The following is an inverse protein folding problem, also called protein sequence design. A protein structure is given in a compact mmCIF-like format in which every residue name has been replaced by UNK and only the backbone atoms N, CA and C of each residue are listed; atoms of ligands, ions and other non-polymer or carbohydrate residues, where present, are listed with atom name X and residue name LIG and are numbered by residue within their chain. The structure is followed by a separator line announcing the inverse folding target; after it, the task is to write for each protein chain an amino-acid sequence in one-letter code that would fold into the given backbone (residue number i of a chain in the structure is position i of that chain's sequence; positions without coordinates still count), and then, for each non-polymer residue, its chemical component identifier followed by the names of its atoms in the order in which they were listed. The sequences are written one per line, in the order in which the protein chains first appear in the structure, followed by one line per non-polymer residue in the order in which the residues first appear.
data_IF_566107361157
#
_entry.id   IF_566107361157
#
_cell.length_a   1.000
_cell.length_b   1.000
_cell.length_c   1.000
_cell.angle_alpha   90.00
_cell.angle_beta   90.00
_cell.angle_gamma   90.00
#
_symmetry.space_group_name_H-M   'P 1'
#
loop_
_entity.id
_entity.type
_entity.pdbx_description
1 polymer ?
#
# COMPACT_ATOMS: atom_id res chain seq x y z
N UNK A 1 -51.53 37.30 6.07
CA UNK A 1 -51.04 36.23 6.03
C UNK A 1 -49.77 35.41 5.02
N UNK A 2 -48.81 36.24 5.00
CA UNK A 2 -47.85 35.88 3.89
C UNK A 2 -47.26 34.54 3.80
N UNK A 3 -47.61 33.49 3.09
CA UNK A 3 -46.39 32.34 3.21
C UNK A 3 -45.17 32.35 4.13
N UNK A 4 -44.61 31.72 4.69
CA UNK A 4 -43.13 31.46 4.99
C UNK A 4 -42.53 31.30 3.52
N UNK A 5 -41.65 31.87 3.41
CA UNK A 5 -40.40 32.21 2.23
C UNK A 5 -39.60 30.71 2.78
N UNK A 6 -40.20 29.44 2.11
CA UNK A 6 -39.56 27.74 2.34
C UNK A 6 -37.86 28.06 1.52
N UNK A 7 -36.97 28.85 2.45
CA UNK A 7 -35.52 28.43 2.13
C UNK A 7 -35.48 27.43 1.41
N UNK A 8 -34.74 27.24 0.20
CA UNK A 8 -34.43 25.93 -0.47
C UNK A 8 -32.89 25.73 0.34
N UNK A 9 -33.46 24.33 0.80
CA UNK A 9 -32.29 23.80 1.76
C UNK A 9 -31.16 23.72 0.72
N UNK A 10 -29.95 24.20 0.49
CA UNK A 10 -28.95 23.78 -0.27
C UNK A 10 -28.40 22.21 0.43
N UNK A 11 -29.02 21.71 -0.71
CA UNK A 11 -28.24 19.85 -0.72
C UNK A 11 -26.69 19.49 -1.05
N UNK A 12 -26.35 19.03 -0.65
CA UNK A 12 -25.05 18.27 -1.17
C UNK A 12 -25.14 18.12 -2.81
N UNK A 13 -26.24 17.71 -2.84
CA UNK A 13 -26.92 16.77 -4.58
C UNK A 13 -27.31 17.58 -5.24
N UNK A 14 -27.81 18.82 -4.89
CA UNK A 14 -27.99 19.90 -5.27
C UNK A 14 -27.19 20.87 -6.37
N UNK A 15 -25.70 21.04 -5.80
CA UNK A 15 -24.43 21.19 -6.01
C UNK A 15 -24.21 20.35 -7.80
N UNK A 16 -23.59 21.09 -8.47
CA UNK A 16 -23.62 20.74 -10.28
C UNK A 16 -22.18 19.71 -9.89
N UNK A 17 -21.83 18.68 -11.00
CA UNK A 17 -20.66 17.34 -10.29
C UNK A 17 -19.70 18.17 -10.42
N UNK A 18 -19.10 19.11 -10.73
CA UNK A 18 -17.33 19.47 -10.78
C UNK A 18 -17.76 20.00 -9.64
N UNK A 19 -18.61 20.68 -9.16
CA UNK A 19 -18.18 21.03 -7.49
C UNK A 19 -18.10 20.46 -6.73
N UNK A 20 -19.49 19.23 -6.39
CA UNK A 20 -19.13 18.36 -5.99
C UNK A 20 -17.51 17.20 -6.06
N UNK A 21 -17.25 17.36 -6.98
CA UNK A 21 -15.90 16.55 -7.52
C UNK A 21 -14.83 17.67 -6.75
N UNK A 22 -14.78 18.82 -6.56
CA UNK A 22 -13.78 19.52 -6.25
C UNK A 22 -13.98 19.55 -5.03
N UNK A 23 -15.16 19.29 -4.11
CA UNK A 23 -15.00 18.71 -2.61
C UNK A 23 -14.60 17.66 -2.14
N UNK A 24 -14.92 16.29 -3.03
CA UNK A 24 -14.25 15.12 -2.88
C UNK A 24 -13.28 15.11 -2.85
N UNK A 25 -12.18 15.77 -4.11
CA UNK A 25 -10.87 16.20 -3.99
C UNK A 25 -10.24 16.65 -2.74
N UNK A 26 -10.84 17.53 -2.19
CA UNK A 26 -10.40 18.52 -0.88
C UNK A 26 -10.71 17.30 0.45
N UNK A 27 -11.50 16.41 0.15
CA UNK A 27 -11.82 15.38 1.57
C UNK A 27 -11.55 14.10 1.73
N UNK A 28 -10.89 13.78 0.45
CA UNK A 28 -10.27 12.21 0.19
C UNK A 28 -9.23 12.16 -0.31
N UNK A 29 -8.20 13.28 -0.56
CA UNK A 29 -6.67 13.49 -0.96
C UNK A 29 -5.88 13.53 0.23
N UNK A 30 -5.20 12.92 0.36
CA UNK A 30 -3.80 13.55 1.63
C UNK A 30 -2.78 13.45 1.02
N UNK A 31 -1.79 14.56 1.33
CA UNK A 31 -0.12 13.98 1.57
C UNK A 31 0.12 14.55 2.85
N UNK A 32 0.59 13.53 3.62
CA UNK A 32 1.06 12.46 3.31
C UNK A 32 0.50 10.97 3.18
N UNK A 33 1.02 9.53 2.96
CA UNK A 33 0.29 8.52 2.93
C UNK A 33 -0.68 8.20 3.65
N UNK A 34 -1.44 7.85 2.99
CA UNK A 34 -2.89 6.99 4.08
C UNK A 34 -2.49 5.52 4.52
N UNK A 35 -2.63 5.18 6.20
CA UNK A 35 -1.93 4.20 6.76
C UNK A 35 -3.64 3.77 7.30
N UNK A 36 -3.51 2.63 6.28
CA UNK A 36 -5.06 1.86 6.54
C UNK A 36 -5.09 1.21 7.67
N UNK A 37 -3.96 0.55 7.84
CA UNK A 37 -3.29 -0.30 9.28
C UNK A 37 -3.31 0.89 10.63
N UNK A 38 -3.41 2.19 10.29
CA UNK A 38 -3.14 2.79 11.43
C UNK A 38 -4.34 2.75 12.97
N UNK A 39 -3.96 2.49 13.73
CA UNK A 39 -5.43 3.46 14.62
C UNK A 39 -5.95 4.62 14.23
N UNK A 40 -7.02 4.78 15.35
CA UNK A 40 -7.83 6.54 14.57
C UNK A 40 -7.15 7.26 15.10
N UNK A 41 -6.13 7.11 15.99
CA UNK A 41 -5.63 8.50 16.68
C UNK A 41 -4.58 8.80 15.66
N UNK A 42 -4.13 8.04 14.91
CA UNK A 42 -2.48 8.35 13.71
C UNK A 42 -3.05 8.72 12.27
N UNK A 43 -4.33 8.93 11.79
CA UNK A 43 -4.60 8.80 10.80
C UNK A 43 -4.56 10.25 10.28
N UNK A 44 -4.41 10.39 9.27
CA UNK A 44 -3.72 11.89 8.41
C UNK A 44 -5.56 12.28 7.37
N UNK A 45 -5.66 13.36 7.44
CA UNK A 45 -6.20 14.25 6.90
C UNK A 45 -7.67 13.77 5.80
N UNK A 46 -7.33 12.56 5.86
CA UNK A 46 -9.09 11.86 4.46
C UNK A 46 -10.01 11.55 5.55
N UNK A 47 -11.27 12.30 4.99
CA UNK A 47 -12.79 11.98 6.04
C UNK A 47 -13.24 10.91 4.88
N UNK A 48 -13.25 9.63 5.01
CA UNK A 48 -13.46 8.33 4.23
C UNK A 48 -15.40 8.50 4.77
N UNK A 49 -15.75 9.15 6.15
CA UNK A 49 -16.83 8.89 6.43
C UNK A 49 -17.99 9.54 5.30
N UNK A 50 -17.68 10.26 4.47
CA UNK A 50 -18.85 10.91 3.26
C UNK A 50 -18.89 9.78 2.38
N UNK A 51 -18.11 8.64 1.71
CA UNK A 51 -18.67 7.38 1.29
C UNK A 51 -19.66 6.63 1.78
N UNK A 52 -20.20 6.78 2.90
CA UNK A 52 -20.78 5.98 3.86
C UNK A 52 -22.36 6.71 3.68
N UNK A 53 -22.48 8.08 3.36
CA UNK A 53 -23.28 8.86 3.61
C UNK A 53 -24.91 8.87 2.12
N UNK A 54 -24.20 8.62 1.05
CA UNK A 54 -24.85 8.28 0.10
C UNK A 54 -24.53 7.31 -0.89
N UNK A 55 -25.89 6.29 -1.36
CA UNK A 55 -25.69 5.45 -3.07
C UNK A 55 -24.93 6.31 -4.33
N UNK A 56 -25.26 7.74 -4.49
CA UNK A 56 -24.41 8.42 -5.24
C UNK A 56 -23.36 8.56 -5.51
N UNK A 57 -23.04 9.45 -3.75
CA UNK A 57 -21.64 9.79 -3.37
C UNK A 57 -20.63 8.70 -3.40
N UNK A 58 -21.11 7.39 -2.65
CA UNK A 58 -20.02 6.34 -2.93
C UNK A 58 -19.30 6.14 -4.34
N UNK A 59 -20.35 5.94 -5.51
CA UNK A 59 -19.59 5.56 -7.05
C UNK A 59 -18.67 6.74 -7.38
N UNK A 60 -18.99 8.51 -6.83
CA UNK A 60 -18.61 9.49 -7.61
C UNK A 60 -17.45 9.17 -6.59
N UNK A 61 -17.43 8.70 -5.92
CA UNK A 61 -16.08 9.63 -5.01
C UNK A 61 -14.57 8.75 -4.30
N UNK A 62 -14.90 7.55 -4.32
CA UNK A 62 -14.40 6.15 -4.33
C UNK A 62 -13.57 5.88 -5.11
N UNK A 63 -13.45 6.86 -6.63
CA UNK A 63 -12.61 6.52 -7.19
C UNK A 63 -11.47 7.62 -6.95
N UNK A 64 -11.46 9.06 -6.65
CA UNK A 64 -10.82 9.57 -5.86
C UNK A 64 -10.25 9.38 -4.81
N UNK A 65 -10.64 8.50 -4.18
CA UNK A 65 -9.78 7.97 -2.36
C UNK A 65 -8.95 6.93 -2.89
N UNK A 66 -9.20 5.80 -3.68
CA UNK A 66 -8.14 4.77 -4.34
C UNK A 66 -7.43 5.14 -5.80
N UNK A 67 -7.42 6.20 -6.01
CA UNK A 67 -6.58 6.36 -7.45
C UNK A 67 -5.73 7.71 -7.17
N UNK A 68 -6.16 8.66 -5.90
CA UNK A 68 -5.71 9.82 -6.19
C UNK A 68 -4.56 9.42 -4.96
N UNK A 69 -4.75 8.64 -3.80
CA UNK A 69 -4.01 8.32 -2.79
C UNK A 69 -2.87 7.57 -2.85
N UNK A 70 -2.27 7.54 -1.57
CA UNK A 70 -0.83 6.37 -1.77
C UNK A 70 -1.48 5.83 -0.45
N UNK A 71 -1.25 4.05 -0.69
CA UNK A 71 -1.60 3.47 0.87
C UNK A 71 -0.51 2.70 1.06
N UNK A 72 -0.04 2.75 2.95
CA UNK A 72 0.96 2.52 3.56
C UNK A 72 0.18 1.14 3.88
N UNK A 73 1.01 -0.02 3.61
CA UNK A 73 0.65 -1.70 4.00
C UNK A 73 1.61 -2.04 4.95
N UNK A 74 2.01 -1.90 6.12
CA UNK A 74 2.82 -2.69 6.83
C UNK A 74 2.22 -3.92 7.75
N UNK A 75 1.23 -3.97 8.06
CA UNK A 75 0.51 -5.10 8.56
C UNK A 75 -0.36 -6.12 7.95
N UNK A 76 -0.04 -7.27 7.01
CA UNK A 76 -0.53 -7.89 5.92
C UNK A 76 -2.13 -8.68 6.33
N UNK A 77 -2.34 -8.99 7.54
CA UNK A 77 -3.69 -9.52 8.11
C UNK A 77 -5.01 -8.79 8.15
N UNK A 78 -4.21 -7.13 8.47
CA UNK A 78 -5.33 -6.28 8.60
C UNK A 78 -5.45 -5.51 7.52
N UNK A 79 -4.40 -5.22 6.60
CA UNK A 79 -4.57 -4.81 5.05
C UNK A 79 -5.24 -5.98 4.56
N UNK A 80 -5.38 -7.36 4.63
CA UNK A 80 -6.33 -8.19 3.96
C UNK A 80 -7.80 -7.84 4.41
N UNK A 81 -7.89 -8.13 5.61
CA UNK A 81 -9.24 -7.46 6.20
C UNK A 81 -9.66 -6.41 5.70
N UNK A 82 -8.86 -5.20 5.29
CA UNK A 82 -9.24 -4.33 4.91
C UNK A 82 -9.95 -4.01 3.67
N UNK A 83 -9.16 -5.20 2.78
CA UNK A 83 -9.89 -5.22 1.25
C UNK A 83 -10.70 -6.24 1.12
N UNK A 84 -11.26 -6.76 2.14
CA UNK A 84 -12.34 -7.53 2.32
C UNK A 84 -13.65 -6.36 2.68
N UNK A 85 -13.40 -5.46 3.47
CA UNK A 85 -14.22 -5.05 3.66
C UNK A 85 -14.48 -3.83 2.68
N UNK A 86 -13.45 -3.47 1.74
CA UNK A 86 -13.67 -2.48 0.61
C UNK A 86 -14.05 -2.96 -0.48
N UNK A 87 -14.43 -4.12 -0.42
CA UNK A 87 -14.86 -5.31 -1.75
C UNK A 87 -14.29 -5.08 -3.20
N UNK A 88 -14.44 -5.91 -4.02
CA UNK A 88 -13.63 -6.00 -5.23
C UNK A 88 -13.21 -5.02 -6.19
N UNK A 89 -14.84 -3.87 -6.08
CA UNK A 89 -14.71 -2.98 -7.03
C UNK A 89 -14.06 -1.69 -6.86
N UNK A 90 -13.72 -1.47 -5.41
CA UNK A 90 -13.01 -0.33 -4.98
C UNK A 90 -11.12 -0.90 -4.92
N UNK A 91 -11.40 -1.96 -4.93
CA UNK A 91 -9.95 -2.18 -4.69
C UNK A 91 -9.46 -2.43 -6.36
N UNK A 92 -9.84 -2.98 -6.81
CA UNK A 92 -9.81 -2.88 -8.84
C UNK A 92 -9.28 -1.53 -8.66
N UNK A 93 -9.95 -0.57 -7.77
CA UNK A 93 -9.43 1.25 -8.32
C UNK A 93 -8.04 1.23 -7.56
N UNK A 94 -7.82 0.80 -6.68
CA UNK A 94 -6.13 0.89 -5.92
C UNK A 94 -5.05 1.05 -6.83
N UNK A 95 -4.25 2.73 -6.59
CA UNK A 95 -3.48 2.79 -8.31
C UNK A 95 -1.68 2.59 -7.09
N UNK A 96 -1.59 3.38 -5.88
CA UNK A 96 -0.57 3.47 -5.52
C UNK A 96 -0.56 2.86 -3.60
N UNK A 97 0.38 1.88 -3.78
CA UNK A 97 1.03 1.42 -2.64
C UNK A 97 2.77 1.88 -2.36
N UNK A 98 2.40 1.61 -1.12
CA UNK A 98 4.03 1.67 -0.23
C UNK A 98 3.87 0.49 0.77
N UNK A 99 4.78 -0.36 1.02
CA UNK A 99 4.63 -1.63 1.45
C UNK A 99 6.08 -1.39 2.06
N UNK A 100 6.09 -2.02 3.75
CA UNK A 100 6.68 -1.86 4.47
C UNK A 100 7.14 -3.22 4.82
N UNK A 101 7.46 -3.81 4.77
CA UNK A 101 7.75 -5.55 5.59
C UNK A 101 9.19 -5.01 6.52
N UNK A 102 8.51 -5.56 7.79
CA UNK A 102 9.47 -5.34 8.57
C UNK A 102 10.45 -6.57 9.03
N UNK A 103 11.33 -6.06 9.93
CA UNK A 103 12.82 -7.12 9.67
C UNK A 103 12.40 -8.39 10.37
N UNK A 104 11.54 -8.79 11.40
CA UNK A 104 11.26 -9.53 12.16
C UNK A 104 9.88 -10.45 11.15
N UNK A 105 9.80 -10.68 10.17
CA UNK A 105 8.84 -10.65 9.35
C UNK A 105 8.13 -12.70 9.44
N UNK A 106 9.07 -13.35 9.79
CA UNK A 106 8.77 -14.86 9.76
C UNK A 106 9.13 -15.81 11.33
N UNK A 107 9.27 -15.03 12.48
CA UNK A 107 9.98 -15.64 13.29
C UNK A 107 8.47 -15.47 14.57
N UNK A 108 8.34 -17.02 14.97
CA UNK A 108 6.88 -17.16 15.62
C UNK A 108 6.99 -16.93 16.68
N UNK A 109 8.86 -15.90 17.71
CA UNK A 109 8.72 -15.93 19.03
C UNK A 109 9.35 -14.89 19.42
N UNK A 110 8.78 -13.81 19.24
CA UNK A 110 9.22 -11.72 20.13
C UNK A 110 8.34 -12.10 20.89
N UNK A 111 8.84 -12.10 22.71
CA UNK A 111 8.04 -12.11 23.62
C UNK A 111 7.27 -10.78 23.95
N UNK A 112 8.17 -10.01 22.93
CA UNK A 112 7.87 -7.89 23.78
C UNK A 112 7.54 -7.47 22.67
N UNK A 113 6.50 -8.28 21.79
CA UNK A 113 5.81 -7.41 20.93
C UNK A 113 4.47 -8.11 20.33
N UNK A 114 3.09 -7.96 20.62
CA UNK A 114 2.00 -8.64 20.55
C UNK A 114 1.76 -8.38 18.63
N UNK A 115 2.44 -8.82 18.06
CA UNK A 115 2.71 -8.57 16.80
C UNK A 115 2.34 -10.17 16.17
N UNK A 116 1.53 -10.70 15.53
CA UNK A 116 0.99 -12.11 15.19
C UNK A 116 1.99 -11.72 14.03
N UNK A 117 2.98 -12.52 13.40
CA UNK A 117 3.93 -12.48 12.04
C UNK A 117 4.15 -13.67 11.66
N UNK A 118 2.80 -13.64 10.83
CA UNK A 118 2.83 -15.16 9.94
C UNK A 118 3.78 -14.67 8.89
N UNK A 119 4.60 -14.78 7.91
CA UNK A 119 5.57 -15.07 6.94
C UNK A 119 4.25 -15.34 5.78
N UNK A 120 3.46 -16.71 5.80
CA UNK A 120 2.27 -17.11 4.99
C UNK A 120 1.57 -15.70 4.90
N UNK A 121 0.69 -14.86 5.32
CA UNK A 121 -0.10 -13.34 5.05
C UNK A 121 0.36 -12.60 4.69
N UNK A 122 1.71 -12.39 4.03
CA UNK A 122 2.49 -11.57 3.02
C UNK A 122 2.28 -12.51 1.72
N UNK A 123 2.02 -13.40 1.47
CA UNK A 123 1.83 -14.44 -0.03
C UNK A 123 0.61 -14.30 -0.03
N UNK A 124 -0.20 -14.36 1.22
CA UNK A 124 -1.88 -14.21 0.26
C UNK A 124 -2.29 -12.34 0.00
N UNK A 125 -1.48 -12.02 0.61
CA UNK A 125 -1.23 -10.44 0.32
C UNK A 125 -1.06 -9.95 -0.80
N UNK A 126 0.18 -10.37 -1.57
CA UNK A 126 0.58 -10.30 -2.67
C UNK A 126 -0.32 -11.33 -3.46
N UNK A 127 -0.78 -12.25 -3.61
CA UNK A 127 -1.48 -13.11 -4.15
C UNK A 127 -2.84 -11.87 -4.82
N UNK A 128 -3.33 -11.71 -3.58
CA UNK A 128 -4.74 -10.94 -3.64
C UNK A 128 -3.96 -9.65 -4.68
N UNK A 129 -3.13 -8.78 -3.71
CA UNK A 129 -2.90 -7.71 -5.23
C UNK A 129 -2.60 -7.90 -6.50
N UNK A 130 -1.90 -9.13 -6.72
CA UNK A 130 -1.82 -9.43 -7.99
C UNK A 130 -2.99 -9.85 -8.89
N UNK A 131 -4.24 -10.83 -8.31
CA UNK A 131 -5.68 -11.13 -8.61
C UNK A 131 -6.57 -10.08 -8.57
N UNK A 132 -6.20 -9.13 -7.43
CA UNK A 132 -7.68 -8.35 -7.78
C UNK A 132 -6.94 -7.17 -7.35
N UNK A 133 -6.09 -6.60 -7.37
CA UNK A 133 -5.58 -4.94 -7.55
C UNK A 133 -5.68 -4.70 -9.13
N UNK A 134 -6.39 -4.87 -10.14
CA UNK A 134 -5.97 -4.77 -11.32
C UNK A 134 -5.57 -3.05 -11.75
N UNK A 135 -5.85 -2.20 -11.37
CA UNK A 135 -6.08 -1.07 -11.34
C UNK A 135 -4.54 -0.41 -10.62
N UNK A 136 -3.78 -1.40 -10.17
CA UNK A 136 -2.45 -0.48 -9.38
C UNK A 136 -1.49 -0.14 -10.22
N UNK A 137 -0.67 0.66 -10.26
CA UNK A 137 0.42 0.92 -11.07
C UNK A 137 1.28 1.27 -10.55
N UNK A 138 1.33 1.69 -9.35
CA UNK A 138 2.72 2.48 -8.54
C UNK A 138 3.27 1.78 -7.08
N UNK A 139 3.90 0.68 -7.33
CA UNK A 139 4.34 0.07 -5.74
C UNK A 139 5.71 0.35 -5.86
N UNK A 140 6.14 0.87 -3.96
CA UNK A 140 7.67 1.04 -3.65
C UNK A 140 7.57 -0.16 -2.32
N UNK A 141 8.35 -1.09 -2.32
CA UNK A 141 8.96 -2.08 -1.35
C UNK A 141 9.97 -1.69 -0.56
N UNK A 142 10.05 -1.60 0.43
CA UNK A 142 11.13 -1.57 1.72
C UNK A 142 11.19 -2.54 2.25
N UNK A 143 11.98 -3.12 2.59
CA UNK A 143 12.52 -4.56 3.17
C UNK A 143 13.39 -3.72 4.24
N UNK A 144 12.75 -4.00 5.38
CA UNK A 144 13.51 -3.92 6.91
C UNK A 144 14.47 -4.70 7.53
N UNK A 145 15.30 -4.56 8.33
CA UNK A 145 16.29 -5.73 8.70
C UNK A 145 16.75 -4.91 10.23
N UNK A 146 17.28 -5.87 11.40
CA UNK A 146 17.61 -5.25 12.54
C UNK A 146 18.90 -6.48 12.79
N UNK A 147 19.62 -5.92 12.08
CA UNK A 147 21.24 -7.05 11.82
C UNK A 147 21.34 -7.31 13.19
N UNK A 148 21.58 -6.38 14.15
CA UNK A 148 21.82 -6.59 15.57
C UNK A 148 21.05 -7.82 16.39
N UNK A 149 20.08 -7.99 15.70
CA UNK A 149 19.27 -8.97 16.18
C UNK A 149 18.89 -10.36 15.46
N UNK A 150 19.70 -10.23 14.47
CA UNK A 150 19.64 -11.14 13.09
C UNK A 150 18.23 -11.59 12.58
N UNK A 151 17.50 -10.59 12.87
CA UNK A 151 16.39 -10.45 11.72
C UNK A 151 16.65 -9.61 10.28
N UNK A 152 16.31 -10.71 9.56
CA UNK A 152 16.76 -10.54 7.98
C UNK A 152 15.52 -9.47 7.48
N UNK A 153 14.31 -9.86 7.89
CA UNK A 153 13.40 -9.39 6.46
C UNK A 153 13.00 -10.22 5.80
N UNK A 154 12.23 -9.93 4.84
CA UNK A 154 11.85 -11.50 3.53
C UNK A 154 12.73 -10.60 2.98
N UNK A 155 13.87 -10.61 2.99
CA UNK A 155 15.02 -9.72 1.89
C UNK A 155 15.97 -10.77 1.34
N UNK A 156 15.52 -12.22 1.68
CA UNK A 156 15.99 -13.55 1.74
C UNK A 156 15.35 -14.16 1.02
N UNK A 157 13.37 -14.14 1.06
CA UNK A 157 12.47 -15.41 1.19
C UNK A 157 12.06 -14.89 -0.62
N UNK A 158 12.83 -16.30 -1.38
CA UNK A 158 12.66 -16.20 -2.90
C UNK A 158 11.11 -16.61 -2.75
N UNK A 159 10.24 -17.13 -2.33
CA UNK A 159 8.60 -17.08 -2.08
C UNK A 159 7.86 -15.75 -2.54
N UNK A 160 8.18 -14.98 -1.28
CA UNK A 160 8.11 -13.71 -1.55
C UNK A 160 8.15 -12.59 -2.65
N UNK A 161 9.11 -13.09 -3.54
CA UNK A 161 9.89 -11.98 -4.59
C UNK A 161 9.33 -12.69 -6.15
N UNK A 162 8.85 -13.82 -5.59
CA UNK A 162 7.67 -15.04 -6.53
C UNK A 162 6.75 -14.66 -6.68
N UNK A 163 6.02 -13.89 -5.30
CA UNK A 163 4.67 -13.85 -5.32
C UNK A 163 4.19 -12.09 -5.76
N UNK A 164 5.65 -11.41 -5.51
CA UNK A 164 5.37 -10.06 -5.76
C UNK A 164 5.49 -9.85 -7.41
N UNK A 165 6.58 -10.90 -7.75
CA UNK A 165 6.37 -11.23 -9.49
C UNK A 165 5.12 -11.13 -10.29
N UNK A 166 4.20 -11.55 -9.53
CA UNK A 166 2.80 -11.97 -9.83
C UNK A 166 2.14 -10.63 -10.41
N UNK A 167 2.24 -9.69 -9.49
CA UNK A 167 1.59 -8.25 -10.22
C UNK A 167 2.49 -7.94 -11.07
N UNK A 168 1.54 -7.60 -12.06
CA UNK A 168 1.42 -7.44 -13.64
C UNK A 168 0.57 -5.94 -13.80
N UNK A 169 0.93 -5.13 -15.24
CA UNK A 169 0.50 -4.24 -15.54
C UNK A 169 0.93 -2.65 -14.67
N UNK A 170 2.02 -2.37 -13.97
CA UNK A 170 2.57 -1.72 -13.61
C UNK A 170 3.11 -0.68 -14.34
N UNK A 171 3.57 0.48 -13.86
CA UNK A 171 4.38 1.48 -14.57
C UNK A 171 5.32 1.82 -13.84
N UNK A 172 5.51 1.68 -12.54
CA UNK A 172 6.32 2.12 -11.94
C UNK A 172 6.54 0.72 -10.62
N UNK A 173 8.31 0.64 -10.45
CA UNK A 173 8.15 -0.09 -9.30
C UNK A 173 9.40 0.28 -8.71
N UNK A 174 9.50 0.54 -7.49
CA UNK A 174 10.55 1.01 -6.37
C UNK A 174 10.90 -0.08 -5.75
N UNK A 175 12.00 -0.34 -5.00
CA UNK A 175 12.96 -1.25 -4.31
C UNK A 175 13.29 -0.13 -3.29
N UNK A 176 13.68 -0.58 -1.68
CA UNK A 176 14.36 -0.11 -0.86
C UNK A 176 14.83 -1.18 0.49
N UNK A 177 15.67 -0.92 1.38
CA UNK A 177 16.15 -1.31 2.46
C UNK A 177 16.68 -2.40 2.11
N UNK A 178 16.92 -3.67 2.40
CA UNK A 178 17.76 -5.21 2.76
C UNK A 178 17.07 -6.05 1.74
N UNK A 179 18.03 -6.03 0.34
CA UNK A 179 17.47 -7.33 -0.42
C UNK A 179 18.43 -8.00 -0.60
N UNK A 180 18.23 -8.78 -1.68
CA UNK A 180 18.74 -10.13 -2.35
C UNK A 180 19.73 -9.16 -3.67
N UNK A 181 20.88 -9.74 -3.99
CA UNK A 181 21.07 -8.96 -5.60
C UNK A 181 20.75 -9.11 -6.46
N UNK A 182 20.13 -10.37 -7.00
CA UNK A 182 19.37 -10.58 -7.56
C UNK A 182 17.98 -9.93 -8.33
N UNK A 183 17.10 -9.18 -7.45
CA UNK A 183 16.04 -8.85 -7.43
C UNK A 183 15.31 -8.45 -8.23
N UNK A 184 16.20 -6.81 -8.24
CA UNK A 184 16.28 -5.88 -9.42
C UNK A 184 15.74 -6.17 -10.99
N UNK A 185 16.52 -7.31 -10.51
CA UNK A 185 16.73 -7.86 -12.21
C UNK A 185 15.96 -8.65 -12.64
N UNK A 186 15.49 -9.95 -11.74
CA UNK A 186 14.45 -11.28 -11.84
C UNK A 186 13.13 -9.87 -11.67
N UNK A 187 13.15 -8.55 -11.06
CA UNK A 187 11.41 -8.35 -11.06
C UNK A 187 10.93 -7.42 -12.23
N UNK A 188 12.60 -6.87 -12.95
CA UNK A 188 12.61 -5.84 -13.90
C UNK A 188 12.28 -7.43 -15.31
N UNK A 189 12.75 -8.15 -15.18
CA UNK A 189 12.48 -9.54 -16.36
C UNK A 189 10.53 -10.05 -16.69
N UNK A 190 10.65 -10.60 -15.06
CA UNK A 190 9.08 -10.55 -14.71
C UNK A 190 7.88 -9.55 -14.85
N UNK A 191 7.84 -8.45 -14.66
CA UNK A 191 7.26 -7.57 -14.45
C UNK A 191 6.99 -6.26 -15.99
N UNK A 192 7.79 -7.04 -16.62
CA UNK A 192 7.99 -5.75 -17.67
C UNK A 192 8.00 -4.47 -17.15
N UNK A 193 8.47 -4.23 -16.26
CA UNK A 193 9.00 -2.93 -15.54
C UNK A 193 10.18 -2.13 -14.95
N UNK A 194 10.76 -0.89 -15.04
CA UNK A 194 12.37 -0.69 -14.89
C UNK A 194 11.79 -0.95 -12.87
N UNK A 195 12.50 -1.99 -12.35
CA UNK A 195 12.97 -1.19 -10.85
C UNK A 195 13.69 -0.31 -10.60
N UNK A 196 13.60 0.76 -10.01
CA UNK A 196 14.24 1.65 -9.52
C UNK A 196 14.33 1.27 -7.68
N UNK A 197 15.49 1.33 -7.69
CA UNK A 197 16.39 1.38 -6.40
C UNK A 197 15.83 2.63 -5.50
N UNK A 198 15.17 3.20 -4.35
CA UNK A 198 14.93 4.39 -4.02
C UNK A 198 16.35 4.19 -2.74
N UNK A 199 17.23 4.61 -3.17
CA UNK A 199 18.06 4.52 -1.98
C UNK A 199 17.62 5.72 -0.94
N UNK A 200 17.69 5.28 0.44
CA UNK A 200 18.17 5.97 1.47
C UNK A 200 19.77 6.70 0.98
N UNK A 201 19.85 7.98 0.67
CA UNK A 201 20.84 8.44 -0.30
C UNK A 201 21.98 8.67 0.63
N UNK A 202 21.93 7.95 1.68
CA UNK A 202 23.19 7.88 2.90
C UNK A 202 24.14 6.87 2.12
N UNK A 203 25.95 6.91 2.00
CA UNK A 203 26.76 6.29 2.09
C UNK A 203 26.91 4.72 2.83
N UNK A 204 26.01 5.19 4.02
CA UNK A 204 25.88 4.33 5.08
C UNK A 204 24.73 3.21 4.85
N UNK A 205 23.36 3.62 3.95
CA UNK A 205 22.56 2.62 3.56
C UNK A 205 23.11 1.68 3.00
N UNK A 206 23.61 2.30 1.82
CA UNK A 206 24.26 1.48 1.01
C UNK A 206 25.04 0.28 1.25
N UNK A 207 26.12 1.01 2.18
CA UNK A 207 27.03 0.10 2.36
C UNK A 207 26.42 -1.26 3.25
N UNK A 208 25.33 -1.28 4.12
CA UNK A 208 24.63 -1.96 4.73
C UNK A 208 24.19 -2.85 3.81
N UNK A 209 23.29 -2.19 2.61
CA UNK A 209 22.80 -3.20 1.55
C UNK A 209 23.79 -3.76 0.78
N UNK A 210 25.12 -3.71 0.89
CA UNK A 210 26.08 -4.29 0.23
C UNK A 210 26.37 -5.45 1.10
N UNK A 211 26.24 -5.07 2.51
CA UNK A 211 26.66 -6.47 3.30
C UNK A 211 25.91 -7.30 3.83
N UNK A 212 24.49 -7.06 3.26
CA UNK A 212 22.99 -7.76 3.04
C UNK A 212 23.54 -8.69 2.02
N UNK A 213 23.81 -7.93 1.04
CA UNK A 213 23.85 -8.97 -0.50
C UNK A 213 24.60 -10.07 -0.73
N UNK A 214 25.98 -10.12 0.20
CA UNK A 214 27.17 -10.37 0.15
C UNK A 214 26.50 -11.84 0.28
N UNK A 215 26.90 -13.15 -0.39
CA UNK A 215 26.00 -14.83 0.08
C UNK A 215 24.54 -14.35 -0.63
N UNK A 216 24.16 -13.48 -1.66
CA UNK A 216 22.73 -13.88 -1.86
C UNK A 216 22.70 -13.96 -2.99
N UNK A 217 23.78 -14.02 -3.73
CA UNK A 217 24.33 -14.23 -5.51
C UNK A 217 23.52 -16.02 -6.25
N UNK A 218 23.81 -16.59 -5.02
CA UNK A 218 22.73 -18.04 -5.60
C UNK A 218 21.21 -17.68 -5.35
N UNK A 219 20.44 -16.97 -4.82
CA UNK A 219 19.64 -16.61 -4.53
C UNK A 219 18.41 -16.83 -5.42
N UNK A 220 18.46 -17.27 -6.88
CA UNK A 220 17.54 -17.33 -8.03
C UNK A 220 15.77 -17.44 -7.23
N UNK A 221 15.16 -16.84 -7.49
CA UNK A 221 13.46 -16.79 -7.68
C UNK A 221 13.16 -17.13 -9.07
#
# INVERSE_FOLDING_TARGET
MAPPHRTKELSFLSLPPDARHRIYELLLTSKPLVMPDCRPAAQTAVTPSILRTSRQIHPEASPILYRENTFLIAEPERILHWFHQMGPANLAQLRRIRVFVHAVYATKDVPFLDIKRDGPAWYELLDCLARRATGLRHVFMYWDAAEDCNHMGAGKDVRFVRELARIQGLERMEIAGFYAMGWPRYLAEKMGVAIQQEGDCTAYSLQRLRRFQRGTEGLLP
#
